data_IF_936836022891
#
_entry.id   IF_936836022891
#
_cell.length_a   1.000
_cell.length_b   1.000
_cell.length_c   1.000
_cell.angle_alpha   90.00
_cell.angle_beta   90.00
_cell.angle_gamma   90.00
#
_symmetry.space_group_name_H-M   'P 1'
#
loop_
_entity.id
_entity.type
_entity.pdbx_description
1 polymer ?
#
# COMPACT_ATOMS: atom_id res chain seq x y z
N UNK A 1 2.10 31.72 18.23
CA UNK A 1 3.50 30.54 18.77
C UNK A 1 4.33 31.15 17.52
N UNK A 2 4.54 31.44 16.20
CA UNK A 2 5.70 32.06 15.56
C UNK A 2 5.52 33.36 14.98
N UNK A 3 5.62 34.08 15.97
CA UNK A 3 5.70 35.64 15.81
C UNK A 3 6.95 36.35 16.02
N UNK A 4 8.14 35.11 16.30
CA UNK A 4 9.29 35.78 16.39
C UNK A 4 10.02 36.64 15.20
N UNK A 5 11.21 36.97 15.47
CA UNK A 5 12.43 37.52 14.48
C UNK A 5 12.93 35.92 13.48
N UNK A 6 13.05 34.53 14.21
CA UNK A 6 12.93 33.72 13.04
C UNK A 6 11.64 33.10 12.37
N UNK A 7 10.49 33.52 12.65
CA UNK A 7 9.20 32.71 12.15
C UNK A 7 9.04 33.29 10.68
N UNK A 8 9.61 33.83 10.31
CA UNK A 8 9.58 33.78 8.70
C UNK A 8 11.03 32.75 8.26
N UNK A 9 11.65 32.63 8.71
CA UNK A 9 12.71 31.55 8.13
C UNK A 9 12.47 30.38 8.65
N UNK A 10 11.51 29.92 9.96
CA UNK A 10 10.77 28.40 10.70
C UNK A 10 9.67 28.17 9.38
N UNK A 11 9.00 29.29 8.95
CA UNK A 11 8.00 28.79 8.38
C UNK A 11 8.44 28.67 6.63
N UNK A 12 9.17 29.08 6.18
CA UNK A 12 10.23 28.98 4.95
C UNK A 12 10.82 27.32 4.43
N UNK A 13 11.42 26.84 6.38
CA UNK A 13 12.09 25.22 6.42
C UNK A 13 10.55 24.57 6.64
N UNK A 14 9.92 24.87 7.43
CA UNK A 14 8.26 23.95 7.31
C UNK A 14 7.84 24.19 6.41
N UNK A 15 7.59 24.92 5.17
CA UNK A 15 7.14 24.82 4.16
C UNK A 15 7.69 23.95 2.90
N UNK A 16 9.01 24.04 2.94
CA UNK A 16 9.48 23.23 1.82
C UNK A 16 9.75 21.54 2.53
N UNK A 17 10.06 21.40 3.95
CA UNK A 17 9.54 20.08 4.17
C UNK A 17 8.01 19.23 3.76
N UNK A 18 7.25 20.25 4.20
CA UNK A 18 5.85 19.43 3.55
C UNK A 18 5.41 19.60 2.65
N UNK A 19 6.22 20.26 1.22
CA UNK A 19 5.89 19.79 0.25
C UNK A 19 7.14 18.85 -0.07
N UNK A 20 7.66 18.83 0.50
CA UNK A 20 8.49 17.63 0.00
C UNK A 20 8.26 16.20 0.62
N UNK A 21 7.32 16.31 1.66
CA UNK A 21 6.64 15.29 2.32
C UNK A 21 5.51 15.16 1.23
N UNK A 22 4.92 16.12 0.84
CA UNK A 22 3.68 15.72 -0.07
C UNK A 22 3.65 15.43 -1.17
N UNK A 23 5.26 15.45 -2.33
CA UNK A 23 5.81 15.06 -3.25
C UNK A 23 6.15 12.84 -3.48
N UNK A 24 6.30 13.03 -1.65
CA UNK A 24 7.02 11.73 -1.82
C UNK A 24 5.92 10.79 -1.18
N UNK A 25 4.99 11.19 -0.67
CA UNK A 25 3.69 10.20 -0.18
C UNK A 25 2.79 9.77 -1.35
N UNK A 26 2.54 11.24 -2.47
CA UNK A 26 1.63 10.91 -3.36
C UNK A 26 2.42 10.11 -4.35
N UNK A 27 3.97 9.75 -4.97
CA UNK A 27 4.18 9.09 -5.35
C UNK A 27 4.65 7.98 -4.92
N UNK A 28 4.74 7.64 -3.51
CA UNK A 28 4.98 6.33 -2.79
C UNK A 28 3.40 5.53 -3.08
N UNK A 29 2.20 6.48 -2.66
CA UNK A 29 0.58 6.20 -3.32
C UNK A 29 0.41 5.73 -4.53
N UNK A 30 0.78 6.53 -5.52
CA UNK A 30 1.05 5.85 -6.72
C UNK A 30 1.52 4.47 -7.18
N UNK A 31 3.02 4.13 -6.74
CA UNK A 31 3.37 3.21 -6.98
C UNK A 31 3.13 1.39 -6.40
N UNK A 32 2.39 2.04 -5.25
CA UNK A 32 1.62 0.69 -4.80
C UNK A 32 0.87 -0.12 -5.45
N UNK A 33 -0.41 0.67 -6.22
CA UNK A 33 -1.24 -0.36 -7.19
C UNK A 33 -0.78 -1.00 -8.35
N UNK A 34 0.51 -0.01 -8.87
CA UNK A 34 1.27 -0.79 -10.14
C UNK A 34 1.66 -1.90 -9.89
N UNK A 35 2.53 -2.05 -8.63
CA UNK A 35 3.26 -3.02 -8.37
C UNK A 35 2.25 -4.51 -7.88
N UNK A 36 1.53 -4.12 -7.47
CA UNK A 36 -0.28 -4.76 -7.34
C UNK A 36 -0.32 -5.49 -8.56
N UNK A 37 -1.21 -4.43 -9.11
CA UNK A 37 -1.47 -4.66 -10.45
C UNK A 37 -1.21 -5.85 -11.54
N UNK A 38 0.78 -5.44 -11.36
CA UNK A 38 1.77 -6.33 -11.74
C UNK A 38 1.60 -7.80 -11.80
N UNK A 39 1.50 -7.96 -10.20
CA UNK A 39 1.51 -8.90 -9.35
C UNK A 39 0.74 -10.06 -9.69
N UNK A 40 -0.71 -9.50 -9.61
CA UNK A 40 -1.87 -10.06 -10.22
C UNK A 40 -2.47 -10.60 -11.35
N UNK A 41 -1.77 -9.78 -12.40
CA UNK A 41 -1.21 -10.17 -14.29
C UNK A 41 -0.29 -11.37 -14.09
N UNK A 42 0.59 -11.03 -13.42
CA UNK A 42 1.34 -12.58 -13.22
C UNK A 42 0.98 -13.58 -12.53
N UNK A 43 -0.30 -13.23 -12.00
CA UNK A 43 -1.01 -14.64 -10.97
C UNK A 43 -1.83 -15.26 -11.84
N UNK A 44 -2.71 -14.36 -12.55
CA UNK A 44 -3.91 -14.49 -13.49
C UNK A 44 -3.56 -14.85 -14.86
N UNK A 45 -2.56 -14.32 -15.06
CA UNK A 45 -2.29 -14.56 -16.71
C UNK A 45 -0.65 -14.98 -17.18
N UNK A 46 0.00 -14.95 -16.12
CA UNK A 46 1.28 -15.13 -16.32
C UNK A 46 1.89 -14.13 -17.35
N UNK A 47 1.42 -13.17 -16.90
CA UNK A 47 1.81 -11.72 -17.70
C UNK A 47 2.14 -10.90 -16.74
N UNK A 48 3.48 -10.53 -17.25
CA UNK A 48 4.16 -8.64 -16.63
C UNK A 48 3.95 -7.92 -17.25
N UNK A 49 3.82 -6.69 -16.87
CA UNK A 49 3.82 -5.42 -17.14
C UNK A 49 5.10 -5.11 -18.03
N UNK A 50 5.58 -4.44 -19.00
CA UNK A 50 6.55 -4.14 -19.82
C UNK A 50 7.14 -2.11 -18.81
N UNK A 51 8.00 -2.45 -18.48
CA UNK A 51 8.70 -1.42 -17.38
C UNK A 51 8.24 0.01 -17.97
N UNK A 52 7.38 0.42 -19.54
CA UNK A 52 7.38 1.47 -19.88
C UNK A 52 5.16 1.55 -19.57
N UNK A 53 4.97 0.12 -19.56
CA UNK A 53 3.97 0.23 -19.34
C UNK A 53 3.82 0.43 -17.85
N UNK A 54 4.36 -0.25 -16.74
CA UNK A 54 4.44 0.32 -15.77
C UNK A 54 4.43 1.87 -15.48
N UNK A 55 5.27 2.49 -15.93
CA UNK A 55 5.81 3.77 -15.99
C UNK A 55 4.28 4.81 -16.10
N UNK A 56 4.00 4.34 -17.52
CA UNK A 56 2.69 5.11 -17.91
C UNK A 56 1.51 4.60 -16.71
N UNK A 57 1.20 3.67 -16.46
CA UNK A 57 0.03 3.42 -15.37
C UNK A 57 0.75 4.45 -14.14
N UNK A 58 2.15 4.32 -13.29
CA UNK A 58 2.05 5.23 -12.65
C UNK A 58 2.33 6.51 -12.81
N UNK A 59 2.61 7.36 -14.07
CA UNK A 59 1.84 8.55 -13.85
C UNK A 59 0.32 9.04 -14.11
N UNK A 60 -0.36 8.30 -15.08
CA UNK A 60 -1.83 8.01 -14.77
C UNK A 60 -2.57 8.15 -13.48
N UNK A 61 -1.52 7.46 -12.02
CA UNK A 61 -1.96 7.61 -11.14
C UNK A 61 -2.15 9.30 -10.28
N UNK A 62 -0.78 9.52 -10.82
CA UNK A 62 -0.08 10.82 -10.39
C UNK A 62 -0.91 11.90 -10.99
N UNK A 63 -1.08 11.90 -12.01
CA UNK A 63 -1.58 13.20 -12.78
C UNK A 63 -3.90 12.90 -12.11
N UNK A 64 -4.05 11.77 -11.74
CA UNK A 64 -5.17 11.63 -10.92
C UNK A 64 -5.18 12.05 -9.47
N UNK A 65 -4.36 11.87 -9.25
CA UNK A 65 -3.81 12.70 -7.52
C UNK A 65 -4.00 13.93 -7.49
N UNK A 66 -3.18 14.72 -8.97
CA UNK A 66 -3.35 15.83 -8.87
C UNK A 66 -4.65 16.89 -9.01
N UNK A 67 -5.51 15.67 -9.99
CA UNK A 67 -6.78 16.50 -10.25
C UNK A 67 -8.01 15.79 -8.81
N UNK A 68 -8.00 14.71 -8.46
CA UNK A 68 -8.62 14.94 -7.20
C UNK A 68 -8.70 15.87 -6.00
N UNK A 69 -6.94 16.22 -5.45
CA UNK A 69 -6.16 17.15 -4.97
C UNK A 69 -7.16 18.67 -5.26
N UNK A 70 -7.21 18.95 -6.62
CA UNK A 70 -7.95 20.08 -7.30
C UNK A 70 -9.36 20.14 -7.21
N UNK A 71 -10.19 19.05 -6.50
CA UNK A 71 -11.34 19.54 -6.63
C UNK A 71 -12.01 20.19 -4.74
N UNK A 72 -12.61 20.74 -5.24
CA UNK A 72 -13.72 21.37 -3.71
C UNK A 72 -13.92 20.62 -2.96
N UNK A 73 -13.72 20.52 -1.67
CA UNK A 73 -13.72 19.66 -0.46
C UNK A 73 -14.90 18.86 -0.15
N UNK A 74 -15.86 19.08 -0.76
CA UNK A 74 -17.41 18.43 -1.10
C UNK A 74 -17.12 17.35 -1.49
N UNK A 75 -16.68 16.88 -2.89
CA UNK A 75 -16.61 16.13 -3.36
C UNK A 75 -15.50 15.17 -3.18
N UNK A 76 -14.48 15.36 -2.38
CA UNK A 76 -13.72 14.76 -1.56
C UNK A 76 -14.11 13.94 -0.77
N UNK A 77 -14.85 14.83 0.73
CA UNK A 77 -15.27 13.87 1.42
C UNK A 77 -16.50 12.89 1.22
N UNK A 78 -16.98 12.69 0.13
CA UNK A 78 -17.75 12.10 -0.65
C UNK A 78 -17.02 10.68 -0.92
N UNK A 79 -15.85 11.03 -1.41
CA UNK A 79 -14.67 10.01 -1.86
C UNK A 79 -14.04 9.14 -0.73
N UNK A 80 -13.69 10.04 0.28
CA UNK A 80 -13.25 9.74 1.17
C UNK A 80 -14.20 8.57 1.99
N UNK A 81 -15.45 9.28 2.24
CA UNK A 81 -16.65 7.94 3.13
C UNK A 81 -16.82 6.66 2.17
N UNK A 82 -16.29 6.96 0.71
CA UNK A 82 -16.46 5.69 0.10
C UNK A 82 -15.32 4.88 -0.18
N UNK A 83 -13.91 5.45 0.29
CA UNK A 83 -12.64 4.66 0.10
C UNK A 83 -13.06 3.95 1.30
N UNK A 84 -13.49 4.81 2.48
CA UNK A 84 -13.37 4.11 4.06
C UNK A 84 -14.41 2.69 3.66
N UNK A 85 -15.86 2.66 3.38
CA UNK A 85 -16.48 2.04 3.19
C UNK A 85 -16.02 0.62 2.60
N UNK A 86 -15.23 0.53 1.37
CA UNK A 86 -14.92 0.14 0.28
C UNK A 86 -13.33 -0.85 1.03
N UNK A 87 -12.47 0.15 1.67
CA UNK A 87 -11.44 -0.73 2.32
C UNK A 87 -11.55 -2.05 3.50
N UNK A 88 -13.21 -1.58 3.99
CA UNK A 88 -13.62 -2.29 4.80
C UNK A 88 -14.73 -3.85 4.57
N UNK A 89 -15.06 -3.11 3.31
CA UNK A 89 -15.80 -4.44 3.04
C UNK A 89 -14.81 -5.26 1.96
N UNK A 90 -13.78 -4.75 1.90
CA UNK A 90 -13.20 -5.50 1.15
C UNK A 90 -11.93 -6.58 1.88
N UNK A 91 -11.67 -6.17 3.37
CA UNK A 91 -11.07 -6.93 4.42
C UNK A 91 -12.36 -7.49 4.50
N UNK A 92 -13.29 -7.65 5.03
CA UNK A 92 -14.57 -8.56 5.47
C UNK A 92 -14.54 -9.73 4.36
N UNK A 93 -14.56 -9.07 2.80
CA UNK A 93 -15.10 -10.26 1.79
C UNK A 93 -13.75 -11.46 1.84
N UNK A 94 -12.44 -10.67 1.82
CA UNK A 94 -11.19 -11.44 1.86
C UNK A 94 -11.57 -12.34 3.22
N UNK A 95 -11.63 -12.13 4.69
CA UNK A 95 -11.33 -12.76 5.40
C UNK A 95 -13.07 -13.56 5.76
N UNK A 96 -13.78 -13.46 5.03
CA UNK A 96 -14.66 -14.90 4.54
C UNK A 96 -14.47 -15.68 3.31
N UNK A 97 -13.83 -15.17 2.11
CA UNK A 97 -13.90 -15.99 1.23
C UNK A 97 -12.63 -16.85 1.25
N UNK A 98 -11.40 -16.05 1.61
CA UNK A 98 -10.13 -16.91 2.44
C UNK A 98 -10.98 -18.84 2.94
N UNK A 99 -11.32 -18.16 4.24
CA UNK A 99 -11.61 -19.99 4.45
C UNK A 99 -12.20 -20.86 4.04
N UNK A 100 -13.43 -20.39 3.03
CA UNK A 100 -14.71 -21.48 2.47
C UNK A 100 -14.17 -21.45 1.17
N UNK A 101 -12.86 -20.97 0.37
CA UNK A 101 -12.22 -21.73 -0.32
C UNK A 101 -11.20 -22.48 -0.51
N UNK A 102 -10.57 -22.69 1.05
CA UNK A 102 -9.47 -23.70 1.00
C UNK A 102 -9.42 -24.39 1.27
N UNK A 103 -9.16 -25.96 0.55
CA UNK A 103 -9.69 -27.22 0.41
C UNK A 103 -8.73 -27.82 1.88
N UNK A 104 -7.90 -27.23 2.23
CA UNK A 104 -6.94 -27.78 3.61
C UNK A 104 -6.97 -26.58 4.52
N UNK A 105 -7.51 -26.99 5.26
CA UNK A 105 -7.94 -26.65 6.81
C UNK A 105 -6.72 -26.69 7.93
N UNK A 106 -5.64 -26.05 7.80
CA UNK A 106 -4.30 -25.82 9.00
C UNK A 106 -4.73 -25.88 10.06
N UNK A 107 -4.70 -27.34 11.03
CA UNK A 107 -4.82 -26.81 12.26
C UNK A 107 -4.45 -25.68 12.98
N UNK A 108 -5.07 -24.80 14.15
CA UNK A 108 -4.81 -23.78 14.77
C UNK A 108 -3.24 -24.25 15.53
N UNK A 109 -3.14 -25.74 15.65
CA UNK A 109 -1.98 -25.28 16.40
C UNK A 109 -0.95 -25.63 15.68
N UNK A 110 -0.94 -25.36 14.44
CA UNK A 110 0.27 -25.10 13.50
C UNK A 110 0.33 -23.79 13.45
N UNK A 111 -0.53 -23.16 13.60
CA UNK A 111 0.11 -21.19 13.59
C UNK A 111 0.91 -21.01 14.85
N UNK A 112 0.97 -21.76 16.08
CA UNK A 112 1.84 -21.40 17.15
C UNK A 112 2.71 -22.44 17.45
N UNK A 113 2.69 -23.16 16.96
CA UNK A 113 3.95 -24.82 16.86
C UNK A 113 4.92 -24.49 15.77
N UNK A 114 4.78 -24.20 14.95
CA UNK A 114 5.54 -24.09 13.31
C UNK A 114 6.15 -22.69 13.24
N UNK A 115 7.64 -22.64 13.87
CA UNK A 115 8.31 -21.41 13.08
C UNK A 115 9.05 -21.68 11.90
N UNK A 116 8.93 -20.92 10.97
CA UNK A 116 9.65 -20.84 9.66
C UNK A 116 10.79 -20.05 9.48
N UNK A 117 11.58 -20.36 9.62
CA UNK A 117 13.13 -19.25 9.39
C UNK A 117 13.39 -19.06 7.91
N UNK A 118 13.30 -17.80 7.71
CA UNK A 118 13.53 -17.71 6.11
C UNK A 118 14.83 -17.30 6.08
N UNK A 119 15.78 -17.32 7.09
CA UNK A 119 17.28 -17.37 6.86
C UNK A 119 18.27 -18.79 7.41
N UNK A 120 17.63 -19.51 6.29
CA UNK A 120 18.09 -20.94 5.90
C UNK A 120 19.94 -20.81 5.99
N UNK A 121 20.78 -20.16 6.54
CA UNK A 121 21.96 -20.28 6.95
C UNK A 121 22.44 -21.86 7.65
N UNK A 122 22.41 -22.68 7.05
CA UNK A 122 22.30 -24.36 7.35
C UNK A 122 22.95 -23.99 8.70
N UNK A 123 22.35 -24.77 9.94
CA UNK A 123 23.03 -24.65 11.30
C UNK A 123 21.88 -25.61 11.99
N UNK A 124 22.23 -26.90 12.06
CA UNK A 124 22.51 -27.80 12.48
C UNK A 124 22.01 -28.35 13.81
N UNK A 125 19.95 -28.61 13.44
CA UNK A 125 19.82 -29.03 14.64
C UNK A 125 19.06 -29.65 13.98
N UNK A 126 18.14 -30.92 13.80
CA UNK A 126 17.35 -31.54 12.98
C UNK A 126 16.92 -32.24 14.94
N UNK A 127 15.64 -31.97 15.28
CA UNK A 127 15.05 -32.35 16.63
C UNK A 127 13.85 -33.42 16.01
N UNK A 128 14.62 -34.45 16.01
CA UNK A 128 13.75 -36.09 15.88
C UNK A 128 13.31 -35.98 17.39
N UNK A 129 12.20 -35.55 17.88
CA UNK A 129 11.43 -36.32 19.02
C UNK A 129 9.88 -35.74 18.30
#
# INVERSE_FOLDING_TARGET
>A
ILGGRGGPFLGWITGWYNLLGQIAITTAAAAAPVVMLNAMLQLAWEYSLSPLAQYGIFLGFIALAGVLNSMPGRVLANFIAFTLFWNFASVVIMALTLPAVQPFHRPAKFLWATYYDVMQTSTGITNNV
#
